data_IF_456589910968
#
_entry.id   IF_456589910968
#
_cell.length_a   1.000
_cell.length_b   1.000
_cell.length_c   1.000
_cell.angle_alpha   90.00
_cell.angle_beta   90.00
_cell.angle_gamma   90.00
#
_symmetry.space_group_name_H-M   'P 1'
#
loop_
_entity.id
_entity.type
_entity.pdbx_description
1 polymer ?
#
# COMPACT_ATOMS: atom_id res chain seq x y z
N UNK A 1 19.26 15.69 -5.62
CA UNK A 1 19.30 14.07 -5.27
C UNK A 1 19.58 13.53 -6.78
N UNK A 2 20.72 12.48 -7.05
CA UNK A 2 20.77 12.09 -8.06
C UNK A 2 19.41 11.10 -8.74
N UNK A 3 18.77 11.37 -9.50
CA UNK A 3 17.77 10.02 -10.29
C UNK A 3 18.79 8.57 -9.92
N UNK A 4 18.18 8.09 -10.04
CA UNK A 4 18.82 6.21 -10.14
C UNK A 4 19.05 6.04 -11.91
N UNK A 5 20.31 5.63 -11.81
CA UNK A 5 20.77 5.11 -13.00
C UNK A 5 19.46 3.78 -13.16
N UNK A 6 18.84 4.42 -14.88
CA UNK A 6 17.06 3.36 -15.50
C UNK A 6 18.26 2.95 -16.31
N UNK A 7 18.29 1.70 -16.57
CA UNK A 7 18.42 0.45 -17.59
C UNK A 7 17.27 0.02 -18.20
N UNK A 8 16.81 -0.01 -19.24
CA UNK A 8 15.31 -0.20 -19.97
C UNK A 8 15.75 -1.32 -20.88
N UNK A 9 14.70 -1.77 -21.67
CA UNK A 9 14.54 -2.45 -22.69
C UNK A 9 12.84 -2.84 -23.16
N UNK A 10 12.81 -2.83 -24.76
CA UNK A 10 11.72 -2.62 -24.78
C UNK A 10 11.90 -3.64 -26.29
N UNK A 11 10.30 -3.67 -26.29
CA UNK A 11 10.08 -4.49 -27.62
C UNK A 11 8.14 -4.58 -28.01
N UNK A 12 7.92 -4.58 -29.07
CA UNK A 12 6.57 -4.74 -29.57
C UNK A 12 6.53 -5.69 -30.51
N UNK A 13 6.24 -6.51 -30.56
CA UNK A 13 5.42 -7.66 -31.96
C UNK A 13 4.23 -7.63 -31.98
N UNK A 14 3.96 -7.78 -33.47
CA UNK A 14 2.53 -8.39 -33.83
C UNK A 14 2.34 -9.57 -33.40
N UNK A 15 2.29 -10.54 -32.97
CA UNK A 15 2.41 -11.82 -32.90
C UNK A 15 1.72 -12.80 -33.74
N UNK A 16 1.49 -13.92 -34.03
CA UNK A 16 1.50 -14.74 -35.03
C UNK A 16 -0.04 -14.82 -35.78
N UNK A 17 -1.05 -14.55 -35.34
CA UNK A 17 -2.50 -13.98 -35.88
C UNK A 17 -2.99 -12.87 -36.27
N UNK A 18 -2.10 -12.02 -35.30
CA UNK A 18 -2.93 -10.60 -35.64
C UNK A 18 -2.03 -9.89 -37.52
N UNK A 19 -2.42 -8.73 -37.96
CA UNK A 19 -2.03 -8.73 -39.36
C UNK A 19 -1.22 -7.61 -38.97
N UNK A 20 -2.27 -6.35 -37.71
CA UNK A 20 -1.89 -5.09 -37.44
C UNK A 20 -1.47 -5.25 -36.34
N UNK A 21 -0.13 -4.36 -35.70
CA UNK A 21 -0.19 -3.84 -34.39
C UNK A 21 -0.93 -2.80 -33.43
N UNK A 22 -1.89 -2.99 -33.14
CA UNK A 22 -2.28 -1.59 -32.34
C UNK A 22 -1.97 -1.81 -30.58
N UNK A 23 -1.08 -2.61 -30.30
CA UNK A 23 0.03 -1.90 -29.45
C UNK A 23 0.84 -0.72 -29.43
N UNK A 24 1.21 0.00 -28.58
CA UNK A 24 1.65 1.01 -28.68
C UNK A 24 2.50 1.33 -27.17
N UNK A 25 4.14 1.75 -27.20
CA UNK A 25 5.00 2.36 -25.69
C UNK A 25 5.26 3.27 -25.91
N UNK A 26 5.96 3.64 -24.99
CA UNK A 26 6.78 4.99 -24.89
C UNK A 26 8.11 4.99 -23.96
N UNK A 27 9.20 5.76 -24.13
CA UNK A 27 10.18 5.58 -23.26
C UNK A 27 10.55 6.82 -23.09
N UNK A 28 10.49 7.42 -22.47
CA UNK A 28 11.59 9.25 -21.95
C UNK A 28 12.32 9.13 -20.89
N UNK A 29 13.22 8.53 -21.08
CA UNK A 29 14.60 8.44 -20.36
C UNK A 29 14.62 9.93 -19.28
N UNK A 30 14.15 10.57 -20.05
CA UNK A 30 14.91 12.46 -19.00
C UNK A 30 13.90 12.69 -18.07
N UNK A 31 12.24 12.09 -18.60
CA UNK A 31 11.19 12.50 -17.80
C UNK A 31 11.20 11.44 -16.64
N UNK A 32 12.05 10.04 -16.70
CA UNK A 32 11.44 8.62 -16.21
C UNK A 32 10.56 8.35 -16.56
N UNK A 33 10.03 8.26 -17.85
CA UNK A 33 8.31 7.79 -17.94
C UNK A 33 8.53 6.87 -18.97
N UNK A 34 7.52 5.80 -18.35
CA UNK A 34 7.84 4.40 -19.48
C UNK A 34 6.26 3.93 -20.17
N UNK A 35 5.73 3.57 -20.48
CA UNK A 35 4.22 3.51 -20.83
C UNK A 35 4.17 2.61 -22.32
N UNK A 36 2.92 1.67 -21.91
CA UNK A 36 2.20 0.57 -22.67
C UNK A 36 1.21 1.09 -22.76
N UNK A 37 0.21 0.22 -23.65
CA UNK A 37 -1.05 1.03 -24.49
C UNK A 37 -1.39 0.07 -25.35
N UNK A 38 -2.61 -0.51 -24.68
CA UNK A 38 -2.89 -2.33 -25.97
C UNK A 38 -4.28 -1.65 -26.44
N UNK A 39 -4.04 -0.99 -27.84
CA UNK A 39 -5.13 -0.65 -28.54
C UNK A 39 -6.81 -1.46 -28.69
N UNK A 40 -7.80 -0.90 -28.98
CA UNK A 40 -8.96 -1.61 -28.96
C UNK A 40 -9.67 -0.91 -29.91
N UNK A 41 -10.72 -1.38 -30.91
CA UNK A 41 -11.81 -0.58 -31.76
C UNK A 41 -11.46 -0.95 -32.96
N UNK A 42 -11.06 -2.83 -33.43
CA UNK A 42 -11.54 -3.26 -34.76
C UNK A 42 -10.62 -2.24 -35.87
N UNK A 43 -10.22 -3.04 -37.20
CA UNK A 43 -9.75 -1.74 -38.36
C UNK A 43 -8.29 -1.43 -37.61
N UNK A 44 -7.65 -0.24 -38.00
CA UNK A 44 -7.05 0.54 -37.56
C UNK A 44 -7.54 1.74 -36.48
N UNK A 45 -8.43 1.09 -35.69
CA UNK A 45 -9.12 2.41 -35.05
C UNK A 45 -8.62 2.23 -33.15
N UNK A 46 -7.61 0.76 -33.20
CA UNK A 46 -6.87 0.85 -31.83
C UNK A 46 -5.87 1.14 -32.42
N UNK A 47 -5.39 1.07 -33.23
CA UNK A 47 -4.23 1.56 -33.01
C UNK A 47 -3.69 3.37 -32.67
N UNK A 48 -4.85 3.75 -33.72
CA UNK A 48 -5.15 5.19 -33.18
C UNK A 48 -5.34 5.74 -31.81
N UNK A 49 -5.98 4.67 -31.46
CA UNK A 49 -6.08 5.37 -29.57
C UNK A 49 -4.69 5.20 -28.86
N UNK A 50 -4.34 3.71 -28.63
CA UNK A 50 -3.13 3.60 -28.49
C UNK A 50 -2.13 4.70 -28.78
N UNK A 51 -1.72 5.35 -29.81
CA UNK A 51 -0.81 6.00 -30.24
C UNK A 51 -1.51 7.55 -29.70
N UNK A 52 -2.52 8.28 -29.76
CA UNK A 52 -2.89 9.07 -29.15
C UNK A 52 -2.91 8.86 -27.68
N UNK A 53 -3.25 8.41 -26.89
CA UNK A 53 -2.99 7.86 -26.01
C UNK A 53 -1.60 8.07 -25.20
N UNK A 54 -0.70 7.37 -25.82
CA UNK A 54 0.91 7.49 -25.71
C UNK A 54 1.28 8.92 -25.80
N UNK A 55 0.98 9.29 -27.19
CA UNK A 55 1.45 10.95 -27.18
C UNK A 55 0.88 12.09 -26.19
N UNK A 56 -0.54 12.26 -26.01
CA UNK A 56 -1.33 12.96 -24.95
C UNK A 56 -0.43 12.88 -23.73
N UNK A 57 -0.50 11.40 -23.07
CA UNK A 57 -0.06 11.39 -21.59
C UNK A 57 1.35 11.50 -21.79
N UNK A 58 2.33 11.63 -22.38
CA UNK A 58 3.62 12.33 -23.00
C UNK A 58 3.30 14.00 -22.59
N UNK A 59 2.90 14.45 -23.67
CA UNK A 59 2.56 16.02 -24.11
C UNK A 59 2.18 16.50 -22.29
N UNK A 60 0.94 16.25 -22.17
CA UNK A 60 0.74 16.61 -20.36
C UNK A 60 1.64 16.54 -19.38
N UNK A 61 2.86 15.18 -19.35
CA UNK A 61 3.38 15.12 -18.25
C UNK A 61 4.85 15.93 -18.28
N UNK A 62 5.22 15.95 -19.51
CA UNK A 62 6.29 17.21 -20.26
C UNK A 62 5.97 18.37 -19.94
N UNK A 63 5.11 18.66 -19.78
CA UNK A 63 4.28 20.34 -19.52
C UNK A 63 4.46 20.26 -17.97
N UNK A 64 4.51 19.24 -17.06
CA UNK A 64 4.67 19.40 -15.57
C UNK A 64 6.20 18.98 -15.39
N UNK A 65 6.91 19.14 -16.16
CA UNK A 65 8.46 18.53 -16.04
C UNK A 65 9.21 19.29 -14.78
N UNK A 66 8.96 21.06 -14.94
CA UNK A 66 9.59 21.61 -13.76
C UNK A 66 8.97 20.79 -12.38
N UNK A 67 7.76 20.59 -12.37
CA UNK A 67 7.05 20.15 -10.75
C UNK A 67 7.19 18.95 -10.67
N UNK A 68 7.94 18.60 -11.29
CA UNK A 68 8.46 17.13 -11.32
C UNK A 68 9.55 16.86 -10.83
N UNK A 69 10.67 17.83 -11.41
CA UNK A 69 12.08 17.90 -11.13
C UNK A 69 11.86 18.57 -9.45
N UNK A 70 11.07 19.57 -9.46
CA UNK A 70 10.99 20.03 -8.14
C UNK A 70 10.55 19.08 -6.74
N UNK A 71 9.63 18.14 -7.09
CA UNK A 71 9.61 16.96 -6.19
C UNK A 71 10.77 15.79 -6.47
N UNK A 72 11.27 15.86 -7.21
CA UNK A 72 12.55 14.84 -7.35
C UNK A 72 13.66 15.33 -6.16
N UNK A 73 13.68 16.52 -6.78
CA UNK A 73 14.81 17.55 -5.70
C UNK A 73 14.41 17.83 -4.33
N UNK A 74 13.32 17.66 -3.74
CA UNK A 74 12.81 17.54 -2.68
C UNK A 74 13.42 18.94 -1.58
N UNK A 75 12.74 20.35 -2.81
CA UNK A 75 13.30 21.40 -2.52
C UNK A 75 12.15 21.91 -1.22
N UNK A 76 12.99 22.44 -0.39
CA UNK A 76 12.53 23.12 0.76
C UNK A 76 11.94 24.30 0.70
N UNK A 77 10.57 24.88 0.49
CA UNK A 77 10.01 26.31 0.19
C UNK A 77 8.75 26.31 0.46
N UNK A 78 7.86 27.50 0.00
CA UNK A 78 6.69 27.54 0.16
C UNK A 78 5.93 26.94 -0.62
N UNK A 79 5.95 26.66 -1.53
CA UNK A 79 4.96 25.62 -2.57
C UNK A 79 6.07 24.28 -2.21
N UNK A 80 5.97 23.61 -1.47
CA UNK A 80 6.63 22.01 -1.21
C UNK A 80 5.08 21.28 -2.26
N UNK A 81 6.02 20.55 -3.20
CA UNK A 81 5.01 19.70 -4.28
C UNK A 81 5.06 18.48 -3.57
N UNK A 82 3.93 17.69 -2.99
CA UNK A 82 4.04 16.50 -3.04
C UNK A 82 3.21 15.43 -3.92
N UNK A 83 3.73 13.81 -2.97
CA UNK A 83 3.32 12.66 -3.94
C UNK A 83 1.69 12.93 -4.73
N UNK A 84 0.46 13.63 -3.87
CA UNK A 84 -0.77 13.49 -4.38
C UNK A 84 -0.35 14.68 -5.52
N UNK A 85 -0.13 15.92 -5.53
CA UNK A 85 0.21 16.40 -6.44
C UNK A 85 0.54 15.77 -8.01
N UNK A 86 1.72 14.71 -7.79
CA UNK A 86 2.19 13.86 -9.34
C UNK A 86 0.86 13.41 -9.06
N UNK A 87 0.59 12.36 -8.55
CA UNK A 87 -0.46 11.78 -8.59
C UNK A 87 -2.03 11.95 -9.56
N UNK A 88 -2.05 13.66 -8.84
CA UNK A 88 -3.06 14.48 -9.49
C UNK A 88 -3.05 14.66 -11.18
N UNK A 89 -1.69 15.16 -11.60
CA UNK A 89 -1.55 15.11 -12.18
C UNK A 89 -1.30 14.04 -13.31
N UNK A 90 -0.57 12.69 -13.27
CA UNK A 90 -1.17 11.88 -14.10
C UNK A 90 -2.54 11.57 -13.82
N UNK A 91 -3.15 11.59 -13.12
CA UNK A 91 -5.03 11.16 -13.30
C UNK A 91 -5.18 12.34 -14.80
N UNK A 92 -5.17 13.62 -14.00
CA UNK A 92 -5.30 14.26 -15.03
C UNK A 92 -4.83 14.03 -16.47
N UNK A 93 -3.71 13.82 -16.59
CA UNK A 93 -2.69 13.41 -17.84
C UNK A 93 -3.50 12.15 -18.66
N UNK A 94 -3.67 11.41 -18.17
CA UNK A 94 -4.90 9.91 -18.41
C UNK A 94 -6.39 10.60 -18.85
N UNK A 95 -7.18 11.44 -18.19
CA UNK A 95 -8.30 11.89 -18.54
C UNK A 95 -8.58 12.58 -19.86
N UNK A 96 -6.96 13.55 -19.56
CA UNK A 96 -6.62 14.74 -21.13
C UNK A 96 -6.77 13.63 -22.15
N UNK A 97 -5.97 11.94 -22.30
CA UNK A 97 -5.85 11.35 -23.21
C UNK A 97 -7.26 10.31 -23.40
N UNK A 98 -8.33 10.30 -22.70
CA UNK A 98 -9.78 9.64 -22.62
C UNK A 98 -10.35 11.16 -23.53
N UNK A 99 -10.51 12.00 -22.89
CA UNK A 99 -11.23 13.12 -23.63
C UNK A 99 -11.07 13.05 -25.46
N UNK A 100 -9.42 13.25 -25.27
CA UNK A 100 -9.18 13.20 -27.22
C UNK A 100 -9.03 12.21 -28.00
N UNK A 101 -9.27 10.59 -27.37
CA UNK A 101 -9.52 9.78 -28.15
C UNK A 101 -11.21 10.25 -27.85
N UNK A 102 -12.21 9.89 -27.59
CA UNK A 102 -12.99 9.95 -27.21
C UNK A 102 -13.86 11.01 -28.21
N UNK A 103 -13.19 12.37 -28.55
CA UNK A 103 -13.46 13.24 -29.40
C UNK A 103 -12.68 12.93 -30.72
N UNK A 104 -12.15 12.26 -31.04
CA UNK A 104 -11.57 11.99 -32.25
C UNK A 104 -12.57 10.76 -33.00
N UNK A 105 -12.53 9.63 -31.46
CA UNK A 105 -13.71 8.39 -32.45
C UNK A 105 -15.32 8.98 -32.54
N UNK A 106 -15.85 10.44 -32.07
CA UNK A 106 -16.71 11.48 -32.49
C UNK A 106 -16.78 11.62 -34.05
N UNK A 107 -15.46 11.95 -34.83
CA UNK A 107 -15.37 12.19 -35.85
C UNK A 107 -15.64 11.53 -37.18
N UNK A 108 -15.41 10.49 -36.46
CA UNK A 108 -15.55 9.11 -37.66
C UNK A 108 -16.58 7.84 -37.10
N UNK A 109 -17.53 7.32 -38.04
CA UNK A 109 -17.95 6.32 -37.52
C UNK A 109 -17.49 5.05 -37.57
N UNK A 110 -16.66 4.90 -38.25
CA UNK A 110 -15.70 3.50 -38.38
C UNK A 110 -14.35 3.60 -36.69
N UNK A 111 -14.52 5.04 -36.61
CA UNK A 111 -13.70 4.63 -35.29
C UNK A 111 -14.52 4.60 -33.64
N UNK A 112 -15.67 4.85 -33.72
CA UNK A 112 -16.62 4.54 -32.61
C UNK A 112 -16.41 3.41 -31.61
N UNK A 113 -16.52 4.02 -30.43
CA UNK A 113 -16.20 2.90 -29.51
C UNK A 113 -14.41 2.48 -29.47
N UNK A 114 -13.85 2.88 -30.32
CA UNK A 114 -12.44 3.08 -30.19
C UNK A 114 -11.30 3.68 -28.69
N UNK A 115 -10.70 2.86 -27.95
CA UNK A 115 -10.16 3.08 -26.78
C UNK A 115 -8.41 2.31 -26.52
N UNK A 116 -8.11 2.19 -25.41
CA UNK A 116 -7.26 1.62 -25.14
C UNK A 116 -6.99 1.27 -23.66
N UNK A 117 -5.90 0.54 -23.92
CA UNK A 117 -5.58 -0.18 -21.87
C UNK A 117 -4.49 0.89 -22.17
N UNK A 118 -4.16 1.51 -20.71
CA UNK A 118 -3.11 2.22 -20.48
C UNK A 118 -2.17 1.91 -19.14
N UNK A 119 -0.55 1.33 -18.85
CA UNK A 119 -0.09 1.20 -17.95
C UNK A 119 0.91 2.11 -17.76
N UNK A 120 1.25 2.83 -16.79
CA UNK A 120 2.72 3.34 -17.17
C UNK A 120 3.57 3.87 -15.37
N UNK A 121 4.78 4.02 -15.61
CA UNK A 121 5.29 4.31 -14.92
C UNK A 121 6.53 5.93 -14.87
N UNK A 122 6.13 6.52 -14.10
CA UNK A 122 7.05 7.76 -13.37
C UNK A 122 7.61 7.11 -12.38
N UNK A 123 9.10 7.24 -12.97
CA UNK A 123 10.10 7.58 -11.60
C UNK A 123 10.70 8.71 -11.56
N UNK A 124 10.58 9.46 -10.29
CA UNK A 124 11.25 10.77 -9.60
C UNK A 124 11.94 10.51 -8.70
N UNK A 125 13.32 10.72 -8.81
CA UNK A 125 13.73 10.64 -7.44
C UNK A 125 14.13 9.15 -6.95
N UNK A 126 13.71 8.97 -5.84
CA UNK A 126 13.48 7.31 -5.08
C UNK A 126 12.34 6.76 -5.21
N UNK A 127 11.37 7.55 -6.07
CA UNK A 127 9.77 7.38 -5.91
C UNK A 127 9.45 6.44 -7.22
N UNK A 128 8.79 5.44 -7.30
CA UNK A 128 7.98 5.11 -8.69
C UNK A 128 6.61 5.49 -8.66
N UNK A 129 5.73 6.47 -9.66
CA UNK A 129 4.54 6.30 -9.41
C UNK A 129 4.13 5.63 -10.67
N UNK A 130 2.97 4.59 -10.23
CA UNK A 130 2.18 3.57 -11.35
C UNK A 130 1.00 4.49 -11.38
N UNK A 131 0.54 4.36 -12.83
CA UNK A 131 -1.10 4.71 -13.32
C UNK A 131 -1.66 3.60 -14.77
N UNK A 132 -2.45 3.39 -13.91
CA UNK A 132 -3.11 2.12 -15.21
C UNK A 132 -4.40 1.92 -15.43
N UNK A 133 -5.19 1.71 -16.18
CA UNK A 133 -6.60 1.63 -16.95
C UNK A 133 -6.57 0.19 -17.82
N UNK A 134 -7.29 -0.24 -17.72
CA UNK A 134 -7.46 -2.03 -18.46
C UNK A 134 -6.70 -3.28 -18.08
N UNK A 135 -6.24 -3.86 -18.50
CA UNK A 135 -5.90 -5.03 -18.35
C UNK A 135 -4.66 -5.64 -19.10
N UNK A 136 -3.65 -4.50 -19.09
CA UNK A 136 -2.33 -4.37 -19.63
C UNK A 136 -1.91 -4.46 -17.86
N UNK A 137 -0.40 -5.20 -17.85
CA UNK A 137 -0.05 -5.29 -16.35
C UNK A 137 1.16 -4.88 -15.82
N UNK A 138 1.47 -4.37 -14.76
CA UNK A 138 2.45 -3.94 -14.39
C UNK A 138 3.31 -5.17 -13.02
N UNK A 139 4.46 -5.46 -13.14
CA UNK A 139 4.93 -6.44 -12.53
C UNK A 139 6.67 -5.76 -11.96
N UNK A 140 6.39 -6.35 -10.73
CA UNK A 140 7.55 -5.99 -9.85
C UNK A 140 8.91 -7.64 -9.39
N UNK A 141 9.90 -7.34 -10.08
CA UNK A 141 10.83 -8.29 -9.56
C UNK A 141 11.59 -7.70 -8.59
N UNK A 142 11.50 -8.22 -7.18
CA UNK A 142 12.17 -7.10 -5.86
C UNK A 142 12.98 -8.93 -5.04
N UNK A 143 14.13 -8.51 -4.54
CA UNK A 143 14.30 -9.51 -3.96
C UNK A 143 14.36 -10.81 -4.19
N UNK A 144 14.05 -11.05 -5.54
CA UNK A 144 13.95 -12.46 -6.52
C UNK A 144 12.04 -13.10 -6.48
N UNK A 145 11.41 -12.02 -5.53
CA UNK A 145 10.15 -12.15 -5.19
C UNK A 145 9.31 -11.71 -6.82
N UNK A 146 8.62 -11.81 -7.63
CA UNK A 146 7.77 -11.18 -8.67
C UNK A 146 6.65 -11.44 -8.05
N UNK A 147 5.77 -9.89 -8.07
CA UNK A 147 5.24 -9.39 -7.52
C UNK A 147 3.99 -8.86 -9.00
N UNK A 148 2.40 -8.69 -9.17
CA UNK A 148 2.17 -7.91 -10.20
C UNK A 148 1.11 -6.75 -9.05
N UNK A 149 1.51 -6.00 -9.72
CA UNK A 149 0.96 -4.43 -8.95
C UNK A 149 0.17 -4.00 -9.31
N UNK A 150 -0.23 -4.19 -10.80
CA UNK A 150 -1.64 -3.62 -11.57
C UNK A 150 -3.16 -5.05 -11.05
N UNK A 151 -4.38 -4.47 -11.06
CA UNK A 151 -4.75 -5.34 -10.94
C UNK A 151 -6.33 -4.76 -12.13
N UNK A 152 -6.18 -6.11 -12.99
CA UNK A 152 -7.10 -5.87 -13.94
C UNK A 152 -8.39 -5.70 -14.51
N UNK A 153 -8.80 -4.83 -14.87
CA UNK A 153 -10.20 -3.94 -15.29
C UNK A 153 -10.91 -4.65 -15.84
N UNK A 154 -11.29 -6.13 -15.74
CA UNK A 154 -11.80 -6.85 -16.42
C UNK A 154 -13.09 -7.46 -15.55
N UNK A 155 -14.58 -7.64 -16.28
CA UNK A 155 -15.42 -8.79 -15.71
C UNK A 155 -14.87 -9.83 -14.68
N UNK A 156 -13.89 -10.59 -15.15
CA UNK A 156 -13.54 -11.91 -14.02
C UNK A 156 -13.49 -11.20 -12.61
N UNK A 157 -12.60 -9.90 -12.64
CA UNK A 157 -12.23 -8.92 -11.69
C UNK A 157 -13.06 -8.42 -10.28
N UNK A 158 -13.70 -7.55 -11.65
CA UNK A 158 -15.25 -7.05 -10.63
C UNK A 158 -16.28 -8.10 -9.50
N UNK A 159 -16.33 -9.31 -11.11
CA UNK A 159 -17.06 -9.95 -10.22
C UNK A 159 -16.98 -10.52 -9.54
N UNK A 160 -15.40 -11.54 -9.09
CA UNK A 160 -14.63 -11.96 -7.80
C UNK A 160 -14.55 -10.94 -6.92
N UNK A 161 -14.06 -9.45 -6.70
CA UNK A 161 -14.01 -8.81 -5.94
C UNK A 161 -15.85 -8.38 -5.23
N UNK A 162 -16.84 -8.62 -6.33
CA UNK A 162 -17.77 -8.21 -5.40
C UNK A 162 -18.25 -9.58 -4.66
N UNK A 163 -17.89 -10.34 -4.67
CA UNK A 163 -18.03 -11.83 -4.27
C UNK A 163 -19.67 -12.57 -4.81
N UNK A 164 -20.15 -11.83 -6.14
CA UNK A 164 -21.37 -12.36 -6.54
C UNK A 164 -21.51 -13.91 -7.62
N UNK A 165 -19.97 -14.19 -7.59
CA UNK A 165 -19.82 -15.27 -8.19
C UNK A 165 -18.55 -16.52 -7.72
N UNK A 166 -18.60 -17.86 -7.75
CA UNK A 166 -17.22 -18.14 -7.21
C UNK A 166 -16.19 -18.04 -8.15
N UNK A 167 -14.76 -18.73 -7.96
CA UNK A 167 -13.75 -18.58 -9.42
C UNK A 167 -14.35 -19.99 -10.14
N UNK A 168 -15.08 -20.62 -10.23
CA UNK A 168 -15.54 -21.73 -10.81
C UNK A 168 -16.36 -20.91 -11.94
N UNK A 169 -17.52 -20.26 -11.17
CA UNK A 169 -18.52 -20.11 -11.72
C UNK A 169 -18.18 -18.54 -12.61
N UNK A 170 -16.99 -17.77 -12.53
CA UNK A 170 -16.68 -16.59 -13.69
C UNK A 170 -16.17 -17.40 -14.46
N UNK A 171 -14.98 -18.39 -14.23
CA UNK A 171 -14.09 -18.80 -15.53
C UNK A 171 -15.22 -19.48 -16.24
N UNK A 172 -16.53 -19.77 -16.53
CA UNK A 172 -17.51 -20.35 -17.04
C UNK A 172 -17.74 -19.09 -18.44
N UNK A 173 -17.71 -18.17 -17.65
CA UNK A 173 -18.43 -16.80 -18.75
C UNK A 173 -17.54 -16.53 -19.63
N UNK A 174 -18.35 -16.99 -21.11
CA UNK A 174 -18.10 -16.07 -22.14
C UNK A 174 -16.91 -14.83 -22.78
N UNK A 175 -17.76 -14.08 -21.62
CA UNK A 175 -16.82 -13.06 -21.89
C UNK A 175 -16.58 -11.83 -20.32
N UNK A 176 -15.55 -13.18 -19.79
CA UNK A 176 -14.61 -13.15 -18.31
C UNK A 176 -13.74 -11.95 -18.52
N UNK A 177 -13.55 -12.28 -19.28
CA UNK A 177 -11.64 -11.17 -20.36
C UNK A 177 -12.34 -9.83 -20.72
N UNK A 178 -13.52 -9.72 -20.51
CA UNK A 178 -13.96 -7.92 -21.49
C UNK A 178 -13.66 -6.99 -20.40
N UNK A 179 -12.95 -6.03 -20.80
CA UNK A 179 -12.08 -4.89 -20.17
C UNK A 179 -13.58 -4.25 -19.87
N UNK A 180 -13.48 -3.65 -18.36
CA UNK A 180 -14.45 -2.70 -17.80
C UNK A 180 -14.40 -1.29 -18.00
N UNK A 181 -12.93 -0.77 -17.82
CA UNK A 181 -12.41 0.33 -17.88
C UNK A 181 -11.33 0.84 -18.85
N UNK A 182 -11.26 1.46 -19.93
CA UNK A 182 -10.36 2.06 -21.26
C UNK A 182 -10.61 3.14 -21.16
N UNK A 183 -9.42 4.00 -21.90
CA UNK A 183 -9.36 5.06 -21.91
C UNK A 183 -9.82 5.76 -23.36
N UNK A 184 -10.66 6.14 -23.60
CA UNK A 184 -11.07 6.86 -24.96
C UNK A 184 -12.93 5.95 -25.13
N UNK A 185 -13.08 5.34 -24.71
CA UNK A 185 -14.25 4.93 -24.51
C UNK A 185 -15.42 5.87 -24.44
N UNK A 186 -14.99 6.47 -22.78
CA UNK A 186 -15.53 7.22 -23.00
C UNK A 186 -14.88 8.53 -22.61
N UNK A 187 -15.67 9.90 -22.29
CA UNK A 187 -15.14 11.35 -22.09
C UNK A 187 -13.71 11.09 -20.82
N UNK A 188 -14.63 10.40 -19.63
CA UNK A 188 -13.48 10.21 -18.47
C UNK A 188 -13.29 9.06 -18.20
N UNK A 189 -12.29 8.73 -17.30
CA UNK A 189 -12.09 7.25 -16.94
C UNK A 189 -11.55 7.40 -15.93
N UNK A 190 -11.64 6.16 -14.39
CA UNK A 190 -10.91 6.41 -13.28
C UNK A 190 -9.69 5.77 -13.30
N UNK A 191 -8.63 5.81 -13.67
CA UNK A 191 -7.50 5.18 -13.49
C UNK A 191 -7.02 4.92 -11.91
N UNK A 192 -6.57 3.82 -11.60
CA UNK A 192 -6.03 3.29 -10.59
C UNK A 192 -4.44 3.53 -10.49
N UNK A 193 -4.05 3.90 -9.16
CA UNK A 193 -2.72 4.73 -9.00
C UNK A 193 -1.93 4.29 -7.74
N UNK A 194 -0.54 3.68 -7.84
CA UNK A 194 0.39 3.61 -6.80
C UNK A 194 1.34 4.27 -6.70
N UNK A 195 2.42 4.71 -5.37
CA UNK A 195 3.02 4.70 -5.22
C UNK A 195 4.22 3.93 -4.45
N UNK A 196 5.43 3.73 -4.92
CA UNK A 196 6.50 2.52 -4.62
C UNK A 196 7.87 3.38 -4.07
N UNK A 197 7.99 3.08 -3.19
CA UNK A 197 9.95 3.48 -2.53
C UNK A 197 10.57 2.70 -3.77
N UNK A 198 11.52 3.09 -4.46
CA UNK A 198 12.38 2.28 -5.27
C UNK A 198 13.70 1.86 -4.49
N UNK A 199 14.22 0.75 -5.07
CA UNK A 199 15.11 0.00 -4.33
C UNK A 199 16.16 -0.55 -5.69
N UNK A 200 17.86 -0.06 -4.78
CA UNK A 200 18.16 -0.76 -6.22
C UNK A 200 18.25 -2.15 -6.47
N UNK A 201 18.11 -2.61 -8.23
CA UNK A 201 17.69 -4.33 -8.57
C UNK A 201 16.52 -4.13 -8.67
N UNK A 202 15.82 -3.39 -8.19
CA UNK A 202 14.09 -3.62 -8.89
C UNK A 202 13.75 -3.34 -10.43
N UNK A 203 13.54 -4.29 -10.94
CA UNK A 203 13.24 -4.51 -12.15
C UNK A 203 11.66 -4.36 -12.06
N UNK A 204 10.90 -3.63 -13.61
CA UNK A 204 9.44 -3.22 -13.73
C UNK A 204 9.41 -3.78 -14.74
N UNK A 205 8.58 -4.83 -15.13
CA UNK A 205 8.20 -5.14 -16.51
C UNK A 205 6.49 -4.29 -16.70
N UNK A 206 6.34 -3.77 -17.55
CA UNK A 206 5.04 -3.61 -18.43
C UNK A 206 4.45 -4.12 -19.76
N UNK A 207 3.50 -4.64 -19.76
CA UNK A 207 3.31 -5.14 -20.60
C UNK A 207 1.61 -5.56 -21.15
N UNK A 208 1.21 -5.77 -22.40
CA UNK A 208 0.02 -5.66 -22.96
C UNK A 208 -0.61 -7.30 -22.13
N UNK A 209 -2.09 -7.74 -22.55
CA UNK A 209 -2.35 -8.85 -21.93
C UNK A 209 -1.55 -10.15 -23.19
N UNK A 210 -1.43 -9.87 -24.47
CA UNK A 210 -0.97 -10.56 -25.20
C UNK A 210 0.13 -11.30 -25.38
N UNK A 211 1.25 -10.46 -23.94
CA UNK A 211 2.11 -11.29 -23.37
C UNK A 211 1.58 -12.13 -21.65
N UNK A 212 1.30 -11.50 -20.80
CA UNK A 212 0.56 -11.52 -20.06
C UNK A 212 0.12 -12.70 -19.44
N UNK A 213 -1.00 -12.49 -20.65
CA UNK A 213 -2.14 -13.61 -20.54
C UNK A 213 -1.95 -15.02 -21.06
N UNK A 214 -0.90 -15.28 -21.31
CA UNK A 214 -0.11 -16.58 -21.27
C UNK A 214 0.25 -17.37 -19.93
N UNK A 215 0.38 -16.41 -18.85
CA UNK A 215 1.22 -16.70 -17.60
C UNK A 215 0.20 -16.45 -16.46
N UNK A 216 -1.42 -16.51 -16.80
CA UNK A 216 -2.11 -16.21 -15.80
C UNK A 216 -2.31 -17.22 -14.64
N UNK A 217 -1.69 -18.70 -15.23
CA UNK A 217 -2.11 -19.75 -14.11
C UNK A 217 -1.01 -19.81 -13.32
N UNK A 218 0.39 -19.09 -13.65
CA UNK A 218 1.67 -19.34 -13.14
C UNK A 218 2.22 -18.29 -13.60
N UNK A 219 2.94 -17.30 -13.02
CA UNK A 219 3.53 -15.73 -13.11
C UNK A 219 5.16 -16.37 -13.01
N UNK A 220 5.35 -17.44 -12.47
CA UNK A 220 7.11 -17.80 -12.03
C UNK A 220 7.75 -17.52 -13.59
N UNK A 221 7.78 -18.17 -14.67
CA UNK A 221 8.20 -18.15 -15.87
C UNK A 221 8.97 -16.69 -16.09
N UNK A 222 7.75 -15.54 -15.79
CA UNK A 222 8.18 -14.27 -16.09
C UNK A 222 9.40 -13.72 -15.19
N UNK A 223 8.85 -13.83 -13.83
CA UNK A 223 9.97 -14.02 -12.99
C UNK A 223 11.62 -14.37 -13.65
N UNK A 224 11.95 -15.83 -14.46
CA UNK A 224 13.06 -16.19 -14.37
C UNK A 224 13.26 -15.28 -15.80
N UNK A 225 12.57 -14.90 -16.57
CA UNK A 225 13.10 -14.19 -17.76
C UNK A 225 13.62 -12.46 -17.34
N UNK A 226 12.69 -12.22 -16.52
CA UNK A 226 12.80 -10.79 -15.83
C UNK A 226 14.68 -10.74 -14.85
N UNK A 227 14.76 -12.37 -14.30
CA UNK A 227 15.93 -12.17 -13.52
C UNK A 227 17.02 -12.16 -14.60
N UNK A 228 16.58 -12.00 -15.80
CA UNK A 228 18.15 -11.76 -17.24
C UNK A 228 18.58 -10.57 -16.94
N UNK A 229 20.53 -10.12 -16.64
CA UNK A 229 20.94 -9.22 -16.35
C UNK A 229 20.61 -8.10 -17.51
N UNK A 230 20.51 -8.53 -19.04
CA UNK A 230 20.45 -7.73 -19.76
C UNK A 230 18.65 -7.48 -20.14
N UNK A 231 18.63 -6.05 -20.07
CA UNK A 231 17.24 -5.55 -20.34
C UNK A 231 16.75 -6.30 -21.23
N UNK A 232 17.25 -5.61 -22.60
CA UNK A 232 16.91 -6.11 -24.16
C UNK A 232 17.40 -7.82 -24.30
N UNK A 233 17.98 -8.44 -23.95
CA UNK A 233 17.99 -9.89 -23.90
C UNK A 233 16.63 -10.34 -23.66
N UNK A 234 16.09 -9.89 -22.32
CA UNK A 234 14.86 -9.98 -20.83
C UNK A 234 13.94 -9.81 -22.13
N UNK A 235 13.79 -8.81 -22.78
CA UNK A 235 12.37 -8.58 -23.51
C UNK A 235 12.50 -9.54 -24.62
N UNK A 236 13.31 -9.60 -25.65
CA UNK A 236 13.04 -10.62 -27.04
C UNK A 236 12.76 -11.57 -26.27
N UNK A 237 13.42 -12.63 -25.07
CA UNK A 237 13.34 -13.75 -24.54
C UNK A 237 11.56 -14.05 -24.02
N UNK A 238 10.85 -12.37 -23.29
CA UNK A 238 9.49 -12.52 -23.03
C UNK A 238 8.58 -12.95 -24.60
N UNK A 239 8.96 -12.12 -25.19
CA UNK A 239 8.44 -11.83 -26.79
C UNK A 239 7.92 -12.94 -27.27
N UNK A 240 9.66 -13.56 -27.89
CA UNK A 240 10.08 -15.04 -28.24
C UNK A 240 8.91 -16.02 -27.81
N UNK A 241 8.67 -16.26 -25.81
CA UNK A 241 8.33 -17.02 -25.21
C UNK A 241 6.72 -16.81 -25.91
N UNK A 242 5.95 -15.90 -25.72
CA UNK A 242 4.96 -15.44 -25.69
C UNK A 242 4.39 -16.01 -27.44
N UNK A 243 5.28 -15.97 -28.68
CA UNK A 243 5.36 -16.26 -29.65
C UNK A 243 5.00 -17.51 -29.58
N UNK A 244 6.19 -17.98 -28.71
CA UNK A 244 6.16 -19.50 -29.19
C UNK A 244 4.78 -20.59 -28.57
N UNK A 245 4.45 -19.77 -27.24
CA UNK A 245 3.18 -20.30 -26.59
C UNK A 245 1.58 -20.22 -27.77
N UNK A 246 1.94 -18.92 -28.51
CA UNK A 246 1.30 -19.44 -29.87
C UNK A 246 0.78 -17.87 -30.40
N UNK A 247 1.42 -16.82 -29.97
CA UNK A 247 1.49 -15.10 -30.81
C UNK A 247 0.26 -15.02 -31.19
N UNK A 248 -0.95 -15.08 -29.94
CA UNK A 248 -2.76 -14.83 -30.38
C UNK A 248 -3.18 -13.42 -30.76
N UNK A 249 -1.95 -12.41 -29.80
CA UNK A 249 -2.73 -10.93 -29.80
C UNK A 249 -1.30 -10.42 -30.04
N UNK A 250 -1.28 -9.00 -30.34
CA UNK A 250 0.21 -8.11 -30.48
C UNK A 250 0.46 -8.31 -29.03
N UNK A 251 2.07 -8.21 -29.05
CA UNK A 251 3.16 -8.59 -27.67
C UNK A 251 3.86 -7.56 -27.30
N UNK A 252 3.67 -6.82 -26.45
CA UNK A 252 4.50 -5.05 -25.82
C UNK A 252 4.94 -5.47 -24.80
N UNK A 253 6.27 -5.18 -24.15
CA UNK A 253 6.77 -5.59 -23.04
C UNK A 253 7.85 -4.82 -22.73
N UNK A 254 8.02 -3.79 -21.75
CA UNK A 254 8.83 -2.82 -21.42
C UNK A 254 9.37 -3.21 -20.06
N UNK A 255 10.66 -3.24 -20.33
CA UNK A 255 11.40 -3.55 -18.67
C UNK A 255 12.45 -2.78 -18.50
N UNK A 256 11.80 -1.84 -17.18
CA UNK A 256 12.74 -1.21 -16.27
C UNK A 256 13.54 -1.55 -15.41
N UNK A 257 15.14 -0.92 -15.51
CA UNK A 257 15.54 -1.50 -14.09
C UNK A 257 16.17 -0.49 -13.15
N UNK A 258 16.09 -0.34 -12.48
CA UNK A 258 16.83 0.37 -11.39
C UNK A 258 18.24 -0.04 -11.00
N UNK A 259 18.98 0.58 -11.17
CA UNK A 259 20.68 0.52 -11.00
C UNK A 259 20.83 0.89 -9.53
N UNK A 260 22.46 0.86 -9.53
CA UNK A 260 22.58 1.46 -8.04
C UNK A 260 22.43 2.74 -7.57
N UNK A 261 21.52 2.59 -6.35
CA UNK A 261 21.23 3.89 -5.66
C UNK A 261 22.76 4.16 -4.80
N UNK A 262 22.65 5.37 -4.37
CA UNK A 262 23.74 6.14 -3.70
C UNK A 262 23.90 5.50 -2.17
N UNK A 263 24.67 5.67 -1.58
CA UNK A 263 24.35 4.73 0.29
C UNK A 263 23.52 5.25 0.89
N UNK A 264 22.95 6.90 0.69
CA UNK A 264 21.83 7.24 1.05
C UNK A 264 20.62 6.12 1.24
N UNK A 265 20.83 6.05 -0.18
CA UNK A 265 19.23 4.48 -0.54
C UNK A 265 19.30 3.42 -0.57
N UNK A 266 20.98 2.63 -0.14
CA UNK A 266 20.58 1.25 0.69
C UNK A 266 20.00 1.85 2.15
N UNK A 267 20.15 2.90 2.41
CA UNK A 267 19.44 2.66 4.23
C UNK A 267 18.36 3.00 3.93
N UNK A 268 18.03 3.45 2.84
CA UNK A 268 15.92 3.65 2.79
C UNK A 268 15.50 2.53 2.39
N UNK A 269 16.41 1.36 1.69
CA UNK A 269 16.28 0.18 1.22
C UNK A 269 16.03 -0.66 2.44
N UNK A 270 17.31 -0.84 3.30
CA UNK A 270 16.99 -1.33 4.65
C UNK A 270 15.84 -1.07 5.79
N UNK A 271 15.39 0.51 5.28
CA UNK A 271 14.51 1.36 6.31
C UNK A 271 13.19 0.41 5.18
N UNK A 272 13.10 0.42 4.27
CA UNK A 272 11.77 -0.60 3.74
C UNK A 272 11.57 -1.38 4.04
N UNK A 273 12.73 -2.24 3.88
CA UNK A 273 12.77 -3.87 4.38
C UNK A 273 12.27 -3.83 5.56
N UNK A 274 12.52 -3.30 6.65
CA UNK A 274 12.73 -3.43 8.12
C UNK A 274 11.05 -2.82 8.13
N UNK A 275 10.20 -1.32 7.69
CA UNK A 275 8.99 -1.28 7.52
C UNK A 275 8.17 -2.51 7.16
N UNK A 276 8.87 -3.15 6.20
CA UNK A 276 7.39 -4.42 5.62
C UNK A 276 7.56 -5.82 6.69
N UNK A 277 8.96 -5.85 7.30
CA UNK A 277 8.99 -6.63 8.72
C UNK A 277 7.89 -6.36 9.56
N UNK A 278 8.13 -5.34 9.92
CA UNK A 278 7.50 -4.79 11.00
C UNK A 278 5.43 -4.85 10.81
N UNK A 279 5.52 -4.39 9.75
CA UNK A 279 3.32 -4.18 9.27
C UNK A 279 3.69 -5.88 9.34
N UNK A 280 4.21 -6.96 8.97
CA UNK A 280 3.84 -8.30 8.45
C UNK A 280 3.56 -8.89 10.01
N UNK A 281 4.52 -8.46 11.02
CA UNK A 281 4.61 -8.94 12.48
C UNK A 281 3.09 -8.49 12.73
N UNK A 282 2.93 -7.43 12.60
CA UNK A 282 1.84 -6.88 13.15
C UNK A 282 0.50 -8.07 13.65
N UNK A 283 -0.30 -7.96 14.16
CA UNK A 283 -1.57 -8.59 14.34
C UNK A 283 -2.26 -8.00 13.58
N UNK A 284 -2.60 -6.72 13.23
CA UNK A 284 -3.50 -5.80 12.61
C UNK A 284 -3.50 -6.15 10.59
N UNK A 285 -1.90 -6.19 10.34
CA UNK A 285 -1.17 -6.45 8.76
C UNK A 285 -1.30 -7.87 8.84
N UNK A 286 -1.14 -8.61 9.61
CA UNK A 286 -0.97 -10.12 9.18
C UNK A 286 -1.56 -10.97 8.04
N UNK A 287 -2.62 -10.69 7.68
CA UNK A 287 -3.43 -11.36 6.99
C UNK A 287 -3.50 -10.74 5.42
N UNK A 288 -2.47 -9.86 5.58
CA UNK A 288 -2.45 -9.17 3.88
C UNK A 288 -0.90 -9.72 3.08
N UNK A 289 -1.84 -9.37 1.51
CA UNK A 289 -0.47 -10.34 1.15
C UNK A 289 0.41 -8.97 1.21
N UNK A 290 1.31 -9.44 -0.02
CA UNK A 290 2.23 -8.32 -0.14
C UNK A 290 2.32 -7.61 -0.77
N UNK A 291 1.11 -7.45 -1.99
CA UNK A 291 0.84 -6.19 -2.29
C UNK A 291 0.18 -5.45 -1.00
N UNK A 292 -0.79 -5.66 -0.78
CA UNK A 292 -1.69 -5.38 0.15
C UNK A 292 -0.53 -4.27 1.57
N UNK A 293 0.17 -4.92 1.59
CA UNK A 293 1.33 -4.46 2.39
C UNK A 293 2.11 -3.29 1.73
N UNK A 294 2.31 -3.44 0.23
CA UNK A 294 2.94 -2.16 -0.26
C UNK A 294 1.92 -1.26 -0.33
N UNK A 295 0.45 -1.12 -0.19
CA UNK A 295 -0.23 -0.54 -0.27
C UNK A 295 -0.35 0.43 0.94
N UNK A 296 -0.42 -0.38 2.23
CA UNK A 296 -0.17 0.24 3.65
C UNK A 296 0.80 0.78 3.49
N UNK A 297 2.56 0.63 3.55
CA UNK A 297 3.21 0.96 2.89
C UNK A 297 3.81 2.94 2.29
N UNK A 298 2.35 2.86 1.45
CA UNK A 298 2.24 3.98 0.25
C UNK A 298 2.39 5.19 1.83
N UNK A 299 1.39 5.02 2.66
CA UNK A 299 0.77 6.00 3.76
C UNK A 299 1.62 6.03 4.36
N UNK A 300 2.80 5.11 5.21
CA UNK A 300 3.69 5.28 6.12
C UNK A 300 4.84 6.62 5.78
N UNK A 301 5.06 7.43 7.32
CA UNK A 301 6.20 8.35 6.95
C UNK A 301 7.14 7.42 8.64
N UNK A 302 8.12 7.86 7.92
CA UNK A 302 9.08 7.74 9.49
C UNK A 302 9.76 9.14 10.31
N UNK A 303 9.36 8.79 11.75
CA UNK A 303 9.76 10.23 12.41
C UNK A 303 10.26 9.67 13.32
N UNK A 304 11.87 10.77 13.45
CA UNK A 304 13.22 10.58 14.75
C UNK A 304 12.61 10.98 15.54
N UNK A 305 13.01 10.91 17.06
CA UNK A 305 12.60 11.30 18.21
C UNK A 305 13.67 11.36 18.84
N UNK A 306 14.90 12.35 19.37
CA UNK A 306 15.43 12.53 20.78
C UNK A 306 14.84 11.76 22.14
N UNK A 307 16.04 11.19 22.87
CA UNK A 307 15.93 11.13 24.23
C UNK A 307 15.22 11.98 24.96
N UNK A 308 13.89 11.84 25.50
CA UNK A 308 13.04 12.28 26.03
C UNK A 308 12.01 13.22 25.49
N UNK A 309 12.15 13.24 23.99
CA UNK A 309 11.19 13.80 23.34
C UNK A 309 9.67 12.98 23.31
N UNK A 310 8.39 13.65 23.58
CA UNK A 310 7.23 13.37 23.25
C UNK A 310 6.78 12.80 21.97
N UNK A 311 6.47 11.36 22.07
CA UNK A 311 5.40 11.03 21.04
C UNK A 311 4.10 11.66 20.53
N UNK A 312 3.60 11.29 21.95
CA UNK A 312 2.26 11.15 21.94
C UNK A 312 2.31 11.57 23.57
N UNK A 313 1.00 12.76 24.02
CA UNK A 313 0.83 13.18 24.69
C UNK A 313 -0.53 13.18 25.47
N UNK A 314 -1.26 12.80 26.71
CA UNK A 314 -2.21 12.16 27.52
C UNK A 314 -3.01 12.84 27.55
N UNK A 315 -4.52 12.67 26.83
CA UNK A 315 -5.59 13.74 26.89
C UNK A 315 -5.50 14.83 25.57
N UNK A 316 -4.23 14.70 24.68
CA UNK A 316 -4.41 15.33 23.75
C UNK A 316 -5.13 14.17 22.46
N UNK A 317 -6.05 14.94 21.21
CA UNK A 317 -6.71 14.33 20.42
C UNK A 317 -5.14 13.96 19.61
N UNK A 318 -5.19 12.32 19.16
CA UNK A 318 -4.51 11.87 18.14
C UNK A 318 -5.29 11.33 17.03
N UNK A 319 -4.53 11.43 15.57
CA UNK A 319 -4.98 10.50 14.83
C UNK A 319 -4.18 9.84 14.17
N UNK A 320 -2.80 9.55 14.92
CA UNK A 320 -1.56 8.82 14.31
C UNK A 320 -1.67 7.31 15.39
N UNK A 321 -1.38 6.42 14.45
CA UNK A 321 -0.41 5.04 14.74
C UNK A 321 0.83 5.02 14.55
N UNK A 322 1.67 4.58 16.13
CA UNK A 322 3.00 4.57 15.70
C UNK A 322 3.53 3.28 16.08
N UNK A 323 4.37 2.83 15.22
CA UNK A 323 5.10 1.39 15.47
C UNK A 323 6.76 2.17 15.22
N UNK A 324 7.46 1.14 16.42
CA UNK A 324 8.85 1.58 16.93
C UNK A 324 9.66 0.60 15.93
N UNK A 325 10.35 1.15 15.08
CA UNK A 325 11.46 0.70 13.84
C UNK A 325 12.62 0.56 14.42
N UNK A 326 13.47 1.41 15.18
CA UNK A 326 14.46 1.60 16.37
C UNK A 326 14.52 2.04 17.40
N UNK A 327 15.54 1.90 18.70
CA UNK A 327 15.18 2.40 19.70
C UNK A 327 13.79 1.96 21.08
N UNK A 328 13.44 2.57 21.48
CA UNK A 328 12.72 2.29 22.76
C UNK A 328 11.64 3.66 22.70
N UNK A 329 10.34 3.11 23.60
CA UNK A 329 9.41 4.22 23.77
C UNK A 329 8.94 3.91 24.97
N UNK A 330 8.61 4.60 26.01
CA UNK A 330 7.93 4.32 27.53
C UNK A 330 7.14 5.49 27.54
N UNK A 331 5.91 4.01 27.92
CA UNK A 331 4.64 4.63 27.73
C UNK A 331 4.30 5.15 29.64
N UNK A 332 3.99 6.75 29.46
CA UNK A 332 3.53 7.19 30.87
C UNK A 332 2.31 7.12 31.19
N UNK A 333 2.09 6.92 32.48
CA UNK A 333 0.18 7.40 32.66
C UNK A 333 0.50 8.70 34.21
N UNK A 334 0.67 10.04 34.14
CA UNK A 334 1.50 10.77 34.90
C UNK A 334 3.01 10.40 34.72
N UNK A 335 3.47 10.58 36.34
CA UNK A 335 4.90 10.30 36.54
C UNK A 335 5.08 8.62 36.31
N UNK A 336 3.89 7.79 36.27
CA UNK A 336 4.31 6.58 36.42
C UNK A 336 4.96 5.40 34.70
N UNK A 337 5.50 4.87 34.95
CA UNK A 337 5.94 4.37 34.10
C UNK A 337 4.60 2.55 33.71
N UNK A 338 3.62 2.91 32.64
CA UNK A 338 3.41 1.76 32.47
C UNK A 338 3.95 0.28 32.02
N UNK A 339 5.02 0.69 30.61
CA UNK A 339 5.46 -0.47 29.71
C UNK A 339 6.59 0.40 29.03
N UNK A 340 7.81 -0.30 28.93
CA UNK A 340 8.90 -0.15 27.52
C UNK A 340 8.15 -0.60 26.08
N UNK A 341 8.02 0.01 25.35
CA UNK A 341 7.77 -0.61 23.93
C UNK A 341 8.96 -1.17 23.09
N UNK A 342 9.23 -1.95 22.25
CA UNK A 342 10.51 -2.14 21.74
C UNK A 342 10.28 -2.19 20.13
N UNK A 343 10.94 -2.27 19.40
CA UNK A 343 11.24 -2.24 18.05
C UNK A 343 10.02 -3.18 17.12
N UNK A 344 8.87 -3.58 17.09
CA UNK A 344 7.58 -4.41 16.71
C UNK A 344 6.60 -3.87 17.19
N UNK A 345 6.77 -3.30 18.40
CA UNK A 345 6.16 -2.85 19.07
C UNK A 345 5.22 -1.29 18.40
N UNK A 346 3.79 -1.36 18.90
CA UNK A 346 3.12 -0.36 18.69
C UNK A 346 1.84 0.09 19.66
N UNK A 347 1.68 1.55 19.57
CA UNK A 347 0.58 2.32 20.08
C UNK A 347 -0.09 3.55 18.94
N UNK A 348 -1.02 3.75 19.87
CA UNK A 348 -2.20 4.89 18.92
C UNK A 348 -3.09 3.92 18.19
N UNK A 349 -3.21 2.96 18.12
CA UNK A 349 -3.98 2.15 16.95
C UNK A 349 -5.54 2.44 17.05
N UNK A 350 -6.25 2.86 18.04
CA UNK A 350 -7.04 3.38 18.49
C UNK A 350 -7.45 4.21 17.72
N UNK A 351 -6.66 5.55 17.49
CA UNK A 351 -6.64 6.48 16.56
C UNK A 351 -7.37 6.37 15.12
N UNK A 352 -6.70 5.11 14.72
CA UNK A 352 -7.53 5.31 13.44
C UNK A 352 -8.97 4.60 12.91
N UNK A 353 -8.86 4.27 14.49
CA UNK A 353 -10.64 3.62 14.27
C UNK A 353 -11.15 4.64 14.05
N UNK A 354 -11.39 5.35 15.58
CA UNK A 354 -11.91 6.76 15.80
C UNK A 354 -10.80 8.23 16.77
N UNK A 355 -10.86 9.28 16.59
CA UNK A 355 -10.40 10.13 17.34
C UNK A 355 -10.69 10.05 18.62
N UNK A 356 -9.93 9.87 19.53
CA UNK A 356 -10.30 10.03 20.74
C UNK A 356 -9.28 11.09 21.34
N UNK A 357 -9.10 11.19 22.99
CA UNK A 357 -8.06 11.74 23.83
C UNK A 357 -7.18 10.40 24.06
N UNK A 358 -5.58 10.76 23.66
CA UNK A 358 -4.69 9.66 24.04
C UNK A 358 -5.25 8.91 25.90
N UNK A 359 -4.81 8.09 25.74
CA UNK A 359 -5.27 7.29 26.83
C UNK A 359 -3.26 7.27 28.11
N UNK A 360 -2.29 8.02 27.09
CA UNK A 360 -1.28 7.91 28.07
C UNK A 360 -0.24 8.57 27.31
N UNK A 361 0.53 9.43 27.71
CA UNK A 361 1.93 9.65 27.31
C UNK A 361 3.05 8.51 26.95
N UNK A 362 3.87 9.03 25.63
CA UNK A 362 4.59 8.18 24.92
C UNK A 362 5.87 9.29 25.24
N UNK A 363 6.88 8.72 25.12
CA UNK A 363 7.99 9.60 25.46
C UNK A 363 9.25 8.74 25.09
N UNK A 364 10.29 9.15 24.24
CA UNK A 364 11.60 8.49 23.63
C UNK A 364 12.77 8.30 24.66
N UNK A 365 12.96 6.95 25.04
CA UNK A 365 14.04 6.07 25.23
C UNK A 365 15.70 6.08 24.63
N UNK A 366 16.31 7.41 24.45
CA UNK A 366 17.07 7.20 23.63
C UNK A 366 16.81 7.82 22.34
N UNK A 367 17.56 7.39 21.17
CA UNK A 367 16.92 7.77 19.95
C UNK A 367 15.86 6.52 19.12
N UNK A 368 15.39 7.48 19.14
CA UNK A 368 14.09 6.22 18.20
C UNK A 368 13.47 6.39 16.93
N UNK A 369 13.63 5.68 16.31
CA UNK A 369 12.77 5.74 15.00
C UNK A 369 11.24 5.01 15.03
N UNK A 370 10.37 6.24 14.33
CA UNK A 370 8.95 5.66 14.72
C UNK A 370 7.70 5.47 13.26
N UNK A 371 7.49 4.40 12.69
CA UNK A 371 6.76 4.13 11.41
C UNK A 371 5.49 5.25 11.90
N UNK A 372 4.89 6.04 11.26
CA UNK A 372 3.66 6.65 11.59
C UNK A 372 2.43 6.48 10.15
N UNK A 373 1.63 6.04 11.03
CA UNK A 373 0.65 5.71 9.55
C UNK A 373 -0.66 7.15 10.14
N UNK A 374 -0.81 7.42 9.57
CA UNK A 374 -2.07 9.13 9.69
C UNK A 374 -3.74 8.57 9.48
N UNK A 375 -4.25 8.58 10.03
CA UNK A 375 -5.87 8.23 10.01
C UNK A 375 -6.34 8.22 8.59
N UNK A 376 -5.83 9.52 8.32
CA UNK A 376 -6.91 10.28 7.17
C UNK A 376 -6.02 9.78 5.53
N UNK A 377 -4.74 9.67 5.85
CA UNK A 377 -4.25 8.29 4.62
C UNK A 377 -4.51 6.81 4.63
N UNK A 378 -4.57 6.21 5.83
CA UNK A 378 -5.28 5.26 5.92
C UNK A 378 -6.35 4.70 5.52
N UNK A 379 -7.62 6.00 5.85
CA UNK A 379 -8.55 6.15 5.58
C UNK A 379 -9.55 6.34 3.70
N UNK A 380 -8.39 6.82 2.93
CA UNK A 380 -7.84 7.52 1.47
C UNK A 380 -7.87 5.87 1.31
N UNK A 381 -6.71 4.62 1.82
CA UNK A 381 -6.35 3.74 0.98
C UNK A 381 -7.63 2.64 1.16
N UNK A 382 -8.60 2.72 2.45
CA UNK A 382 -9.72 2.10 2.47
C UNK A 382 -10.84 2.16 1.93
N UNK A 383 -11.04 3.24 1.33
CA UNK A 383 -11.98 3.64 0.31
C UNK A 383 -11.57 3.51 -1.16
N UNK A 384 -10.33 3.06 -1.68
CA UNK A 384 -10.07 2.65 -2.85
C UNK A 384 -9.78 1.26 -2.85
N UNK A 385 -9.90 0.57 -1.74
CA UNK A 385 -9.16 -1.09 -1.73
C UNK A 385 -10.55 -1.66 -1.03
N UNK A 386 -11.16 -1.86 -1.36
CA UNK A 386 -12.68 -2.62 -0.49
C UNK A 386 -12.16 -3.91 0.23
N UNK A 387 -11.06 -4.91 -0.39
CA UNK A 387 -10.82 -5.86 0.24
C UNK A 387 -9.95 -6.32 1.40
N UNK A 388 -8.94 -5.00 1.39
CA UNK A 388 -8.27 -4.77 2.04
C UNK A 388 -8.76 -4.34 3.43
N UNK A 389 -9.98 -3.01 3.15
CA UNK A 389 -10.55 -2.49 4.01
C UNK A 389 -11.38 -3.46 4.80
N UNK A 390 -11.86 -4.76 4.44
CA UNK A 390 -12.66 -5.72 5.08
C UNK A 390 -11.71 -6.65 5.89
N UNK A 391 -10.50 -6.78 5.16
CA UNK A 391 -9.48 -7.59 5.99
C UNK A 391 -8.93 -7.02 7.37
N UNK A 392 -8.94 -5.84 7.10
CA UNK A 392 -8.46 -4.73 8.23
C UNK A 392 -9.48 -4.79 9.54
N UNK A 393 -10.87 -4.62 9.24
CA UNK A 393 -11.84 -4.35 9.89
C UNK A 393 -12.07 -5.77 11.04
N UNK A 394 -11.87 -6.63 10.11
CA UNK A 394 -12.24 -8.00 10.77
C UNK A 394 -10.78 -8.21 11.83
N UNK A 395 -9.44 -7.68 11.44
CA UNK A 395 -8.39 -7.70 12.68
C UNK A 395 -8.61 -6.67 13.71
N UNK A 396 -9.39 -5.55 13.02
CA UNK A 396 -9.89 -4.24 14.21
C UNK A 396 -10.92 -4.91 15.16
N UNK A 397 -11.63 -5.80 14.61
CA UNK A 397 -12.76 -6.45 15.54
C UNK A 397 -11.92 -7.87 16.35
N UNK A 398 -11.33 -8.12 16.22
CA UNK A 398 -10.39 -9.28 16.79
C UNK A 398 -9.59 -8.37 17.89
N UNK A 399 -8.27 -8.04 17.22
CA UNK A 399 -7.86 -7.36 18.21
C UNK A 399 -8.75 -6.57 19.39
N UNK A 400 -9.60 -5.97 19.43
CA UNK A 400 -10.65 -5.27 20.33
C UNK A 400 -11.14 -6.38 21.34
N UNK A 401 -11.61 -7.42 20.56
CA UNK A 401 -12.39 -8.70 21.37
C UNK A 401 -11.23 -8.95 22.35
N UNK A 402 -9.97 -9.44 21.97
CA UNK A 402 -8.97 -10.32 23.14
C UNK A 402 -8.74 -8.73 23.97
N UNK A 403 -8.51 -7.35 23.88
CA UNK A 403 -8.46 -5.91 24.77
C UNK A 403 -9.55 -6.35 25.79
N UNK A 404 -11.01 -6.62 24.86
CA UNK A 404 -12.04 -6.42 25.93
C UNK A 404 -11.74 -7.62 27.01
N UNK A 405 -11.46 -9.03 26.63
CA UNK A 405 -11.39 -10.14 26.97
C UNK A 405 -10.29 -10.15 28.35
N UNK A 406 -9.12 -9.38 28.04
CA UNK A 406 -8.01 -9.02 28.36
C UNK A 406 -8.51 -8.08 29.93
N UNK A 407 -8.95 -7.33 29.93
CA UNK A 407 -9.06 -6.17 30.46
C UNK A 407 -10.55 -6.26 31.30
N UNK A 408 -11.12 -7.28 31.11
CA UNK A 408 -12.60 -7.89 31.73
C UNK A 408 -11.88 -8.99 33.03
N UNK A 409 -10.64 -9.55 32.39
CA UNK A 409 -10.26 -10.54 33.48
C UNK A 409 -9.11 -9.88 34.46
N UNK A 410 -8.67 -8.61 34.52
CA UNK A 410 -7.49 -8.18 35.05
C UNK A 410 -8.77 -7.34 35.95
N UNK A 411 -10.28 -6.69 35.45
CA UNK A 411 -11.08 -6.03 36.82
C UNK A 411 -11.74 -7.24 37.35
N UNK A 412 -11.95 -8.33 36.82
CA UNK A 412 -12.38 -9.68 37.08
C UNK A 412 -11.35 -9.78 38.76
N UNK A 413 -10.13 -10.38 38.57
CA UNK A 413 -8.74 -10.70 39.28
C UNK A 413 -8.79 -9.42 40.58
N UNK A 414 -8.94 -7.91 39.87
CA UNK A 414 -8.61 -6.83 41.08
C UNK A 414 -9.63 -7.09 42.00
N UNK A 415 -11.03 -7.30 41.43
CA UNK A 415 -12.09 -7.24 42.07
C UNK A 415 -12.29 -8.68 43.60
N UNK A 416 -11.62 -9.19 43.27
CA UNK A 416 -12.03 -10.46 44.21
C UNK A 416 -10.02 -10.37 45.35
N UNK A 417 -9.43 -9.71 44.25
CA UNK A 417 -8.38 -9.33 45.56
C UNK A 417 -9.01 -8.52 46.58
N UNK A 418 -9.82 -7.19 46.02
CA UNK A 418 -10.50 -6.39 46.89
C UNK A 418 -11.52 -6.84 47.71
N UNK A 419 -12.35 -7.58 47.67
CA UNK A 419 -13.07 -8.48 47.78
C UNK A 419 -12.37 -9.67 49.08
N UNK A 420 -11.22 -10.04 48.81
CA UNK A 420 -11.01 -10.76 49.63
C UNK A 420 -9.89 -9.67 50.96
N UNK A 421 -9.44 -8.54 50.38
CA UNK A 421 -9.24 -7.48 51.41
C UNK A 421 -10.09 -7.03 52.03
N UNK A 422 -11.28 -6.96 51.95
CA UNK A 422 -12.28 -6.54 52.44
C UNK A 422 -12.75 -7.45 53.62
N UNK A 423 -12.72 -8.66 53.16
CA UNK A 423 -13.00 -9.91 54.66
C UNK A 423 -12.11 -9.98 55.26
N UNK A 424 -11.03 -10.00 54.91
CA UNK A 424 -9.61 -9.71 56.32
C UNK A 424 -9.61 -8.70 56.54
N UNK A 425 -9.88 -7.58 56.56
CA UNK A 425 -10.59 -6.07 57.34
C UNK A 425 -11.39 -6.69 58.18
N UNK A 426 -12.48 -6.99 57.76
CA UNK A 426 -13.66 -7.41 58.73
C UNK A 426 -13.58 -8.32 59.78
N UNK A 427 -12.73 -9.63 59.40
CA UNK A 427 -11.79 -10.01 60.15
C UNK A 427 -11.26 -10.06 61.28
N UNK A 428 -10.55 -8.63 60.83
CA UNK A 428 -9.74 -8.14 61.69
C UNK A 428 -10.01 -7.04 62.98
N UNK A 429 -11.38 -6.80 62.45
CA UNK A 429 -11.84 -5.78 62.80
C UNK A 429 -13.06 -6.15 64.29
N UNK A 430 -13.53 -7.62 64.05
CA UNK A 430 -14.41 -8.35 64.58
C UNK A 430 -13.77 -9.21 65.60
N UNK A 431 -12.10 -9.17 65.20
CA UNK A 431 -11.54 -10.04 66.51
C UNK A 431 -10.85 -8.79 67.65
N UNK A 432 -10.33 -7.41 67.22
CA UNK A 432 -10.50 -5.98 67.77
C UNK A 432 -11.75 -6.11 68.81
N UNK A 433 -12.71 -6.18 68.58
CA UNK A 433 -14.00 -5.92 69.15
C UNK A 433 -14.28 -6.97 69.66
N UNK A 434 -13.93 -8.21 69.89
CA UNK A 434 -13.59 -9.34 70.65
C UNK A 434 -13.30 -9.72 71.77
N UNK A 435 -11.53 -8.75 71.53
CA UNK A 435 -10.63 -8.83 72.82
C UNK A 435 -11.20 -7.32 73.59
N UNK A 436 -11.77 -6.17 73.07
CA UNK A 436 -12.18 -5.09 73.37
C UNK A 436 -13.24 -5.83 74.89
N UNK A 437 -14.13 -6.43 74.57
CA UNK A 437 -15.13 -7.16 75.52
C UNK A 437 -14.50 -8.38 76.55
N UNK A 438 -13.75 -8.81 75.92
CA UNK A 438 -12.52 -9.78 77.07
C UNK A 438 -12.00 -9.15 78.33
N UNK A 439 -12.27 -7.92 78.22
CA UNK A 439 -11.04 -6.89 79.34
C UNK A 439 -11.80 -6.70 80.74
N UNK A 440 -13.06 -6.69 80.60
CA UNK A 440 -14.03 -5.56 81.18
C UNK A 440 -13.66 -7.37 82.83
N UNK A 441 -12.87 -6.55 82.96
CA UNK A 441 -12.71 -7.14 84.77
C UNK A 441 -13.97 -6.96 85.63
N UNK A 442 -14.42 -7.94 86.71
CA UNK A 442 -15.49 -7.58 87.49
C UNK A 442 -14.98 -6.73 88.58
N UNK A 443 -15.79 -6.34 89.21
CA UNK A 443 -15.89 -4.84 90.41
C UNK A 443 -15.02 -6.01 91.65
N UNK A 444 -14.08 -5.26 92.83
CA UNK A 444 -13.91 -6.23 93.53
C UNK A 444 -15.14 -5.91 94.43
N UNK A 445 -15.12 -7.30 95.26
CA UNK A 445 -16.48 -7.89 96.36
C UNK A 445 -15.91 -6.34 97.51
N UNK A 446 -17.03 -6.08 97.78
CA UNK A 446 -17.23 -5.04 99.00
C UNK A 446 -17.41 -5.70 100.09
N UNK A 447 -16.59 -5.22 101.07
CA UNK A 447 -16.83 -4.84 102.17
C UNK A 447 -16.48 -6.34 103.17
N UNK A 448 -15.14 -5.66 104.32
CA UNK A 448 -16.01 -6.19 105.57
C UNK A 448 -14.30 -5.37 106.40
N UNK A 449 -14.69 -4.38 107.16
CA UNK A 449 -14.67 -3.98 108.47
C UNK A 449 -12.85 -3.74 108.53
#
# INVERSE_FOLDING_TARGET
MSTPEIQFGALTDVGRQREHNEDNYLIDKKLGLFVVCDGMGGHAAGEVASALAVRTLHEEIKREADMIADYGAKKVGAAKVSKRDITNMLEFAVNRASSRIHAEAAKDAKKRGMGTTLVALLVVGTEAFVIYVGDSRMYLLRDGVLEQLTEDHTVRNELLKRKKMTREQVEQLAQKNAITRAVGVYEHVEPDTMVLDLIAGDRFLLCSDGLCGYFDDDIEPLGRYLATPDADQAVRKLIDAANELGGKDNITAVIVTVGDLTARDVNRAEQLQLKREMLARMPLFRPLNDREILRVLEVTDVASYQNGERVITEGEKGEELFIVLRGNVKVMRGDVELTTLHPGDHVGEMALVRSQPRSATVVSDGLSELMVIRRTDFYDILRKEHQLAVKLLWQFLGVLADRLADTSRELGAAREELAAEDLTHAIFEEDEEADRKTLVLPPPPDGAE
#
